data_IF_133435008565
#
_entry.id   IF_133435008565
#
_cell.length_a   1.000
_cell.length_b   1.000
_cell.length_c   1.000
_cell.angle_alpha   90.00
_cell.angle_beta   90.00
_cell.angle_gamma   90.00
#
_symmetry.space_group_name_H-M   'P 1'
#
loop_
_entity.id
_entity.type
_entity.pdbx_description
1 polymer ?
#
# COMPACT_ATOMS: atom_id res chain seq x y z
N UNK A 1 15.59 5.73 7.37
CA UNK A 1 15.19 6.31 6.39
C UNK A 1 15.59 4.89 5.32
N UNK A 2 14.61 4.89 4.42
CA UNK A 2 14.70 4.14 3.27
C UNK A 2 15.60 4.80 1.94
N UNK A 3 16.76 4.15 1.28
CA UNK A 3 17.37 4.48 0.46
C UNK A 3 16.40 4.97 -0.68
N UNK A 4 17.14 6.12 -1.50
CA UNK A 4 16.22 6.21 -2.73
C UNK A 4 15.78 5.41 -3.89
N UNK A 5 17.03 4.33 -4.12
CA UNK A 5 17.29 3.78 -4.82
C UNK A 5 15.58 2.53 -4.39
N UNK A 6 15.44 2.21 -3.24
CA UNK A 6 14.37 1.38 -2.89
C UNK A 6 12.93 1.90 -2.94
N UNK A 7 12.55 3.12 -2.69
CA UNK A 7 11.36 3.99 -3.19
C UNK A 7 11.32 4.20 -4.78
N UNK A 8 12.16 4.47 -5.10
CA UNK A 8 12.24 4.51 -6.92
C UNK A 8 12.12 3.06 -7.44
N UNK A 9 12.39 1.84 -7.14
CA UNK A 9 12.07 0.57 -7.49
C UNK A 9 10.02 0.77 -6.75
N UNK A 10 9.89 0.97 -6.03
CA UNK A 10 8.32 0.56 -5.85
C UNK A 10 7.45 1.40 -6.49
N UNK A 11 8.44 2.83 -7.02
CA UNK A 11 7.37 3.94 -8.06
C UNK A 11 7.46 2.92 -8.95
N UNK A 12 8.34 2.19 -9.46
CA UNK A 12 8.33 1.03 -11.00
C UNK A 12 7.68 0.30 -10.91
N UNK A 13 7.43 -0.44 -9.88
CA UNK A 13 6.47 -1.33 -9.71
C UNK A 13 4.85 -0.90 -9.65
N UNK A 14 4.41 0.28 -9.09
CA UNK A 14 3.30 0.66 -9.41
C UNK A 14 2.94 1.08 -10.78
N UNK A 15 3.86 2.00 -11.75
CA UNK A 15 3.94 2.28 -12.75
C UNK A 15 3.49 1.19 -13.69
N UNK A 16 4.12 0.28 -13.74
CA UNK A 16 3.96 -1.65 -14.13
C UNK A 16 3.06 -2.07 -13.91
N UNK A 17 2.15 -2.22 -12.57
CA UNK A 17 1.21 -2.56 -12.07
C UNK A 17 0.36 -1.84 -12.97
N UNK A 18 -0.34 -0.72 -12.89
CA UNK A 18 -0.91 0.26 -13.34
C UNK A 18 -1.06 -0.36 -14.83
N UNK A 19 0.48 0.32 -15.61
CA UNK A 19 0.17 -0.48 -16.77
C UNK A 19 -0.43 -1.93 -17.65
N UNK A 20 -0.32 -2.97 -16.23
CA UNK A 20 -0.62 -3.98 -16.92
C UNK A 20 -2.00 -4.70 -15.94
N UNK A 21 -2.46 -4.01 -15.46
CA UNK A 21 -3.98 -3.72 -14.39
C UNK A 21 -4.62 -4.59 -15.15
N UNK A 22 -5.12 -4.16 -16.01
CA UNK A 22 -6.58 -4.71 -16.57
C UNK A 22 -6.35 -5.63 -17.50
N UNK A 23 -5.22 -6.25 -18.26
CA UNK A 23 -4.62 -7.35 -18.77
C UNK A 23 -4.55 -8.60 -17.39
N UNK A 24 -4.16 -8.23 -16.76
CA UNK A 24 -3.69 -9.17 -15.68
C UNK A 24 -5.28 -9.37 -15.39
N UNK A 25 -5.94 -8.89 -15.02
CA UNK A 25 -7.57 -9.53 -14.28
C UNK A 25 -8.36 -9.83 -15.45
N UNK A 26 -7.97 -9.51 -16.56
CA UNK A 26 -8.69 -10.36 -17.90
C UNK A 26 -8.29 -11.90 -18.03
N UNK A 27 -7.02 -12.07 -17.97
CA UNK A 27 -6.35 -13.11 -18.06
C UNK A 27 -6.47 -14.12 -16.69
N UNK A 28 -7.02 -13.40 -15.42
CA UNK A 28 -6.55 -13.77 -14.47
C UNK A 28 -8.03 -14.65 -14.37
N UNK A 29 -9.32 -13.90 -15.05
CA UNK A 29 -10.78 -14.00 -14.91
C UNK A 29 -10.68 -15.00 -15.73
N UNK A 30 -9.92 -15.93 -16.59
CA UNK A 30 -10.60 -16.62 -17.62
C UNK A 30 -9.73 -18.08 -16.77
N UNK A 31 -8.21 -17.71 -16.42
CA UNK A 31 -7.41 -19.08 -16.13
C UNK A 31 -8.42 -19.25 -14.58
N UNK A 32 -9.49 -18.73 -13.73
CA UNK A 32 -9.98 -19.15 -12.75
C UNK A 32 -11.10 -19.34 -12.72
N UNK A 33 -11.73 -19.17 -13.85
CA UNK A 33 -12.93 -19.61 -14.52
C UNK A 33 -12.93 -21.20 -15.01
N UNK A 34 -13.99 -21.85 -14.25
CA UNK A 34 -14.42 -23.33 -14.15
C UNK A 34 -15.32 -23.77 -15.20
N UNK A 35 -15.75 -23.14 -15.95
CA UNK A 35 -16.53 -22.94 -17.12
C UNK A 35 -15.89 -23.20 -18.83
N UNK A 36 -14.68 -22.53 -18.34
CA UNK A 36 -13.77 -22.32 -19.77
C UNK A 36 -12.75 -23.41 -19.52
N UNK A 37 -12.44 -24.12 -20.87
CA UNK A 37 -11.56 -25.10 -21.09
C UNK A 37 -10.81 -25.53 -20.70
N UNK A 38 -9.85 -26.73 -20.63
CA UNK A 38 -8.63 -26.97 -19.55
C UNK A 38 -7.42 -26.02 -20.46
N UNK A 39 -7.78 -26.29 -21.72
CA UNK A 39 -6.89 -25.21 -22.54
C UNK A 39 -6.39 -23.94 -22.88
N UNK A 40 -8.25 -23.34 -22.63
CA UNK A 40 -7.93 -21.79 -22.47
C UNK A 40 -7.84 -21.22 -21.53
N UNK A 41 -7.41 -21.75 -19.95
CA UNK A 41 -7.04 -22.16 -18.82
C UNK A 41 -5.54 -21.75 -18.90
N UNK A 42 -5.15 -23.33 -19.58
CA UNK A 42 -3.53 -23.33 -19.61
C UNK A 42 -2.68 -22.30 -20.50
N UNK A 43 -3.61 -21.92 -21.45
CA UNK A 43 -2.47 -20.11 -22.74
C UNK A 43 -2.84 -19.29 -21.30
N UNK A 44 -3.80 -18.99 -20.99
CA UNK A 44 -4.23 -17.68 -20.16
C UNK A 44 -2.67 -17.93 -19.24
N UNK A 45 -2.64 -18.86 -18.49
CA UNK A 45 -1.29 -18.81 -17.47
C UNK A 45 0.01 -18.66 -17.80
N UNK A 46 -0.12 -19.40 -19.44
CA UNK A 46 1.26 -19.17 -19.77
C UNK A 46 1.18 -17.59 -20.39
N UNK A 47 -0.27 -16.98 -21.08
CA UNK A 47 0.45 -15.42 -20.85
C UNK A 47 0.31 -14.62 -19.64
N UNK A 48 -0.03 -14.98 -18.43
CA UNK A 48 0.13 -14.60 -17.37
C UNK A 48 1.52 -14.47 -16.92
N UNK A 49 2.48 -15.45 -17.61
CA UNK A 49 3.87 -16.12 -16.90
C UNK A 49 4.75 -15.27 -17.82
N UNK A 50 4.29 -14.71 -19.39
CA UNK A 50 5.49 -14.01 -20.07
C UNK A 50 5.19 -12.02 -19.69
N UNK A 51 3.83 -12.19 -18.91
CA UNK A 51 4.51 -10.52 -18.30
C UNK A 51 5.15 -10.40 -17.17
N UNK A 52 5.61 -9.24 -17.40
CA UNK A 52 6.78 -8.76 -16.61
C UNK A 52 6.46 -9.00 -14.95
N UNK A 53 7.48 -9.57 -14.14
CA UNK A 53 7.00 -10.24 -12.97
C UNK A 53 6.54 -8.98 -11.94
N UNK A 54 7.19 -7.28 -12.20
CA UNK A 54 7.14 -6.44 -11.17
C UNK A 54 5.72 -5.61 -11.89
N UNK A 55 5.19 -6.16 -12.81
CA UNK A 55 3.67 -5.80 -12.87
C UNK A 55 2.45 -6.39 -11.72
N UNK A 56 3.01 -7.51 -10.85
CA UNK A 56 2.36 -8.23 -9.62
C UNK A 56 2.00 -7.24 -8.40
N UNK A 57 0.59 -7.42 -8.32
CA UNK A 57 -0.03 -6.27 -6.92
C UNK A 57 0.60 -6.41 -5.57
N UNK A 58 0.91 -8.25 -5.43
CA UNK A 58 1.59 -8.57 -4.34
C UNK A 58 3.35 -8.27 -4.23
N UNK A 59 3.87 -7.55 -5.05
CA UNK A 59 5.50 -6.99 -5.02
C UNK A 59 5.07 -5.69 -4.75
N UNK A 60 3.96 -5.30 -4.50
CA UNK A 60 4.08 -3.85 -4.30
C UNK A 60 4.15 -3.66 -3.05
N UNK A 61 4.22 -2.07 -2.00
CA UNK A 61 4.55 -2.38 -0.76
C UNK A 61 4.10 -1.07 0.02
N UNK A 62 3.46 -0.83 0.72
CA UNK A 62 2.96 0.37 1.34
C UNK A 62 4.00 1.02 2.03
N UNK A 63 4.60 2.49 1.66
CA UNK A 63 6.23 2.86 2.13
C UNK A 63 5.33 4.13 2.73
N UNK A 64 6.10 4.60 3.84
CA UNK A 64 6.03 6.11 4.47
C UNK A 64 6.21 7.04 2.97
N UNK A 65 5.07 7.64 3.08
CA UNK A 65 5.47 9.05 1.96
C UNK A 65 6.71 9.86 2.43
N UNK A 66 7.43 9.82 3.10
CA UNK A 66 8.20 10.85 4.02
C UNK A 66 9.29 9.83 4.13
N UNK A 67 9.28 8.94 4.95
CA UNK A 67 10.62 8.18 5.36
C UNK A 67 10.93 7.29 4.13
N UNK A 68 9.99 7.07 3.37
CA UNK A 68 10.20 5.27 2.53
C UNK A 68 9.64 3.96 3.21
N UNK A 69 9.79 4.55 4.70
CA UNK A 69 10.10 3.05 5.78
C UNK A 69 8.89 1.93 5.18
N UNK A 70 9.55 0.67 4.52
CA UNK A 70 7.95 -0.13 4.65
C UNK A 70 7.35 -1.22 5.58
N UNK A 71 7.57 -0.76 6.97
CA UNK A 71 7.36 -1.62 8.03
C UNK A 71 6.47 -0.50 8.65
N UNK A 72 5.46 -0.72 9.22
CA UNK A 72 4.61 0.04 10.39
C UNK A 72 4.21 1.23 9.65
N UNK A 73 3.33 1.39 9.01
CA UNK A 73 2.81 1.93 7.72
C UNK A 73 1.82 2.23 8.30
N UNK A 74 0.52 3.74 8.31
CA UNK A 74 -0.55 3.00 8.77
C UNK A 74 -1.30 3.70 7.13
N UNK A 75 -1.99 2.77 6.77
CA UNK A 75 -2.55 3.06 5.25
C UNK A 75 -3.51 4.11 5.21
N UNK A 76 -4.13 4.28 6.54
CA UNK A 76 -4.90 5.80 6.49
C UNK A 76 -4.41 7.11 6.06
N UNK A 77 -3.44 7.13 6.54
CA UNK A 77 -2.47 8.22 6.39
C UNK A 77 -0.60 8.08 5.23
N UNK A 78 -1.02 7.11 5.06
CA UNK A 78 0.64 6.62 3.96
C UNK A 78 1.75 7.11 4.91
N UNK A 79 1.82 7.22 5.92
CA UNK A 79 2.62 7.58 7.24
C UNK A 79 3.61 6.36 8.17
N UNK A 80 4.43 6.22 8.31
CA UNK A 80 4.76 5.43 9.51
C UNK A 80 4.53 5.99 10.80
N UNK A 81 4.42 4.80 11.55
CA UNK A 81 4.24 5.36 13.18
C UNK A 81 5.26 6.20 13.36
N UNK A 82 6.01 6.43 13.73
CA UNK A 82 6.87 7.64 13.71
C UNK A 82 6.81 9.19 13.10
N UNK A 83 6.84 8.89 12.13
CA UNK A 83 6.02 10.29 11.36
C UNK A 83 4.68 10.57 11.63
N UNK A 84 3.89 9.72 11.99
CA UNK A 84 2.31 9.89 12.32
C UNK A 84 2.73 10.33 13.95
N UNK A 85 3.22 9.93 14.40
CA UNK A 85 3.91 10.47 16.01
C UNK A 85 4.40 11.71 15.97
N UNK A 86 5.44 11.73 14.98
CA UNK A 86 5.99 13.65 15.03
C UNK A 86 5.12 14.61 14.45
N UNK A 87 4.18 14.26 13.49
CA UNK A 87 3.83 15.27 12.97
C UNK A 87 1.94 15.12 13.49
N UNK A 88 1.59 14.26 14.65
CA UNK A 88 0.48 14.16 15.57
C UNK A 88 1.04 15.38 16.55
N UNK A 89 2.04 15.18 17.04
CA UNK A 89 2.34 15.94 18.16
C UNK A 89 2.88 17.77 17.96
N UNK A 90 3.17 17.59 16.49
CA UNK A 90 3.36 18.96 15.81
C UNK A 90 1.98 19.25 15.45
N UNK A 91 0.87 19.28 16.28
CA UNK A 91 -0.79 19.29 15.62
C UNK A 91 -0.98 19.36 14.09
N UNK A 92 -0.13 18.96 12.83
CA UNK A 92 -0.22 18.66 11.70
C UNK A 92 -0.95 17.90 10.92
N UNK A 93 -1.67 16.96 12.04
CA UNK A 93 -2.54 15.96 11.15
C UNK A 93 -3.93 16.03 12.10
N UNK A 94 -4.99 16.26 11.08
CA UNK A 94 -6.31 17.35 11.55
C UNK A 94 -6.82 15.89 11.88
N UNK A 95 -7.72 16.44 13.13
CA UNK A 95 -8.79 15.04 13.76
C UNK A 95 -7.89 13.90 14.54
N UNK A 96 -6.29 14.60 14.43
CA UNK A 96 -5.85 13.47 15.49
C UNK A 96 -5.63 14.26 17.14
N UNK A 97 -5.81 13.45 17.95
CA UNK A 97 -6.22 13.79 19.64
C UNK A 97 -5.04 12.90 20.02
N UNK A 98 -4.22 13.34 20.85
CA UNK A 98 -4.12 12.03 21.54
C UNK A 98 -4.50 11.90 23.09
N UNK A 99 -4.79 10.60 23.37
CA UNK A 99 -5.40 10.21 24.51
C UNK A 99 -4.82 9.80 25.72
N UNK A 100 -3.96 10.61 26.14
CA UNK A 100 -2.87 10.34 27.58
C UNK A 100 -3.58 10.78 28.33
N UNK A 101 -4.06 10.22 29.80
CA UNK A 101 -4.51 10.99 31.18
C UNK A 101 -3.55 11.87 32.09
N UNK A 102 -1.95 11.44 31.94
CA UNK A 102 -1.31 12.39 32.27
C UNK A 102 -0.94 13.54 31.10
N UNK A 103 -1.34 14.37 31.62
CA UNK A 103 -0.95 16.01 30.94
C UNK A 103 -1.88 16.82 31.28
N UNK A 104 -1.10 17.94 31.96
CA UNK A 104 -1.56 19.53 32.06
C UNK A 104 -2.86 19.88 30.91
N UNK A 105 -3.93 20.26 31.15
CA UNK A 105 -5.03 20.88 30.53
C UNK A 105 -4.98 21.26 29.08
N UNK A 106 -4.10 20.94 28.40
CA UNK A 106 -3.88 21.91 26.78
C UNK A 106 -4.09 21.23 25.80
N UNK A 107 -3.17 19.92 25.96
CA UNK A 107 -3.23 19.18 24.75
C UNK A 107 -3.89 17.37 24.88
N UNK A 108 -5.52 17.48 24.60
CA UNK A 108 -6.15 16.24 24.63
C UNK A 108 -5.72 15.65 23.37
N UNK A 109 -4.91 14.25 23.29
CA UNK A 109 -4.71 13.98 22.24
C UNK A 109 -5.31 12.55 22.43
N UNK A 110 -6.34 12.57 21.29
CA UNK A 110 -7.07 11.19 21.71
C UNK A 110 -6.83 10.09 20.00
N UNK A 111 -6.42 9.41 20.19
CA UNK A 111 -6.06 8.32 19.06
C UNK A 111 -7.55 7.32 18.90
N UNK A 112 -8.89 8.48 19.19
CA UNK A 112 -9.73 7.39 18.42
C UNK A 112 -9.65 7.62 16.67
N UNK A 113 -9.23 6.48 16.86
CA UNK A 113 -9.71 5.57 15.34
C UNK A 113 -11.12 5.22 15.18
N UNK A 114 -11.95 6.30 15.42
CA UNK A 114 -13.17 5.61 14.81
C UNK A 114 -13.90 6.13 13.38
N UNK A 115 -14.03 5.37 12.82
CA UNK A 115 -15.43 5.59 12.06
C UNK A 115 -15.15 6.74 11.11
N UNK A 116 -14.95 5.83 9.77
CA UNK A 116 -15.66 6.69 8.55
C UNK A 116 -15.29 5.40 7.80
#
# INVERSE_FOLDING_TARGET
MAKVSLVQRDLKRRKLWNKYKEKRASLLAIANDKSSSAEERFDARLKLSKLPRNSSKSRIRNRCSLTGRPRAVYRKFGLSRIAVRELASNGKLPGVVKSSWWGTDEYKWSNRWYDY
#
